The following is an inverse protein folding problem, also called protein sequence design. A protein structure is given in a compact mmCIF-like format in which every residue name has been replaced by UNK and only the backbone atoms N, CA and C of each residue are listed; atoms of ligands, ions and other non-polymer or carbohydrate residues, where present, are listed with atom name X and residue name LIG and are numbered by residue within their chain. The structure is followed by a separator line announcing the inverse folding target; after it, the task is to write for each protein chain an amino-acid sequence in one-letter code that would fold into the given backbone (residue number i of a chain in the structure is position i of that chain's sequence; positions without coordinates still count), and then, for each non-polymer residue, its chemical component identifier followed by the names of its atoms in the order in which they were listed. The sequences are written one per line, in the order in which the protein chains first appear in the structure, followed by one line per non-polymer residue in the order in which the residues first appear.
data_IF_637459263575
#
_entry.id   IF_637459263575
#
_cell.length_a   1.000
_cell.length_b   1.000
_cell.length_c   1.000
_cell.angle_alpha   90.00
_cell.angle_beta   90.00
_cell.angle_gamma   90.00
#
_symmetry.space_group_name_H-M   'P 1'
#
loop_
_entity.id
_entity.type
_entity.pdbx_description
1 polymer ?
#
# COMPACT_ATOMS: atom_id res chain seq x y z
N UNK A 1 44.06 -46.99 11.72
CA UNK A 1 44.54 -46.06 12.46
C UNK A 1 43.64 -44.49 12.63
N UNK A 2 42.53 -44.90 13.29
CA UNK A 2 41.65 -43.41 12.58
C UNK A 2 41.93 -42.90 13.95
N UNK A 3 42.22 -41.68 13.56
CA UNK A 3 42.69 -40.08 14.63
C UNK A 3 40.96 -39.91 15.66
N UNK A 4 41.47 -39.64 16.39
CA UNK A 4 39.89 -39.13 17.92
C UNK A 4 40.26 -37.72 17.20
N UNK A 5 39.08 -36.61 17.26
CA UNK A 5 39.61 -35.14 17.25
C UNK A 5 38.17 -35.07 18.85
N UNK A 6 38.15 -34.66 19.21
CA UNK A 6 37.72 -34.30 20.95
C UNK A 6 36.70 -33.40 20.76
N UNK A 7 34.60 -33.72 20.81
CA UNK A 7 34.11 -32.85 20.40
C UNK A 7 33.94 -31.66 21.84
N UNK A 8 34.03 -30.69 21.63
CA UNK A 8 33.92 -29.68 22.84
C UNK A 8 32.47 -29.25 22.71
N UNK A 9 31.75 -29.79 23.86
CA UNK A 9 30.49 -29.19 24.28
C UNK A 9 30.26 -28.16 25.62
N UNK A 10 29.64 -26.94 25.21
CA UNK A 10 29.36 -25.56 25.84
C UNK A 10 28.83 -25.66 27.07
N UNK A 11 29.45 -25.47 27.83
CA UNK A 11 28.52 -25.73 29.10
C UNK A 11 27.29 -25.17 29.51
N UNK A 12 26.34 -25.08 30.07
CA UNK A 12 24.74 -24.62 29.91
C UNK A 12 25.15 -23.50 30.81
N UNK A 13 24.61 -22.49 31.04
CA UNK A 13 24.34 -21.40 32.07
C UNK A 13 23.37 -21.70 33.55
N UNK A 14 23.63 -21.83 34.44
CA UNK A 14 22.14 -21.83 35.45
C UNK A 14 21.07 -20.74 35.42
N UNK A 15 20.36 -21.14 35.81
CA UNK A 15 18.86 -20.56 35.23
C UNK A 15 18.52 -19.21 36.49
N UNK A 16 18.82 -18.68 36.23
CA UNK A 16 18.56 -17.06 36.87
C UNK A 16 16.75 -16.95 37.23
N UNK A 17 16.48 -16.81 38.76
CA UNK A 17 14.93 -16.43 39.23
C UNK A 17 14.89 -15.13 39.60
N UNK A 18 13.87 -14.50 38.37
CA UNK A 18 13.51 -12.78 38.21
C UNK A 18 12.34 -13.32 39.73
N UNK A 19 12.42 -12.85 40.84
CA UNK A 19 11.91 -12.46 41.87
C UNK A 19 12.33 -11.32 41.96
N UNK A 20 12.15 -9.98 41.69
CA UNK A 20 11.67 -8.63 42.53
C UNK A 20 11.86 -7.20 41.02
N UNK A 21 10.43 -7.18 41.14
CA UNK A 21 10.06 -6.19 41.02
C UNK A 21 8.30 -6.13 41.18
N UNK A 22 8.41 -5.17 42.23
CA UNK A 22 7.10 -4.44 43.07
C UNK A 22 7.55 -3.20 42.87
N UNK A 23 6.23 -2.68 41.66
CA UNK A 23 5.83 -1.46 41.24
C UNK A 23 5.00 -0.77 42.43
N UNK A 24 5.78 0.09 43.26
CA UNK A 24 4.85 0.82 44.10
C UNK A 24 4.48 2.09 43.46
N UNK A 25 3.01 2.14 43.46
CA UNK A 25 2.19 3.08 42.66
C UNK A 25 2.16 4.50 44.15
N UNK A 26 3.17 5.50 43.74
CA UNK A 26 2.88 6.53 44.41
C UNK A 26 1.82 7.47 44.70
N UNK A 27 0.86 7.40 46.03
CA UNK A 27 -0.24 8.51 46.33
C UNK A 27 0.24 9.72 46.64
N UNK A 28 -0.16 10.47 45.97
CA UNK A 28 0.29 11.99 46.60
C UNK A 28 -1.42 12.65 46.55
N UNK A 29 -1.22 13.12 47.69
CA UNK A 29 -2.52 14.06 48.59
C UNK A 29 -3.41 14.99 47.99
N UNK A 30 -4.16 15.05 47.94
CA UNK A 30 -5.50 15.98 47.57
C UNK A 30 -5.49 16.94 48.48
N UNK A 31 -5.25 18.51 48.30
CA UNK A 31 -5.11 19.64 49.16
C UNK A 31 -6.85 20.51 48.74
N UNK A 32 -7.45 20.32 49.58
CA UNK A 32 -8.82 21.20 49.16
C UNK A 32 -8.48 22.73 49.05
N UNK A 33 -9.42 23.39 48.38
CA UNK A 33 -9.60 24.58 48.09
C UNK A 33 -11.21 24.79 47.20
N UNK A 34 -11.90 25.03 47.59
CA UNK A 34 -14.10 25.23 47.88
C UNK A 34 -13.45 26.13 46.79
N UNK A 35 -14.58 26.40 45.61
CA UNK A 35 -15.86 27.57 45.66
C UNK A 35 -17.11 27.21 44.39
N UNK A 36 -17.99 26.63 44.82
CA UNK A 36 -19.35 26.74 44.06
C UNK A 36 -19.45 26.76 42.32
N UNK A 37 -20.33 26.31 42.18
CA UNK A 37 -21.54 26.11 40.84
C UNK A 37 -21.66 27.72 40.31
N UNK A 38 -21.51 27.65 38.77
CA UNK A 38 -22.52 28.61 37.82
C UNK A 38 -22.29 27.80 36.84
N UNK A 39 -23.44 27.54 36.48
CA UNK A 39 -24.16 26.80 35.12
C UNK A 39 -24.54 28.30 34.63
N UNK A 40 -24.07 28.80 33.53
CA UNK A 40 -24.82 29.86 32.43
C UNK A 40 -24.41 29.57 31.38
N UNK A 41 -25.87 29.42 30.51
CA UNK A 41 -25.61 29.33 28.89
C UNK A 41 -25.48 30.48 28.13
N UNK A 42 -24.77 30.78 27.48
CA UNK A 42 -24.13 31.66 26.97
C UNK A 42 -23.53 31.04 25.29
N UNK A 43 -24.04 31.59 24.30
CA UNK A 43 -23.87 31.28 23.29
C UNK A 43 -23.32 32.55 22.64
N UNK A 44 -22.26 31.94 22.41
CA UNK A 44 -21.46 32.70 20.84
C UNK A 44 -20.68 32.20 19.93
N UNK A 45 -21.32 32.84 18.99
CA UNK A 45 -20.66 32.49 17.28
C UNK A 45 -19.76 33.44 17.46
N UNK A 46 -18.15 32.94 17.23
CA UNK A 46 -17.85 33.11 16.03
C UNK A 46 -16.16 32.70 16.18
N UNK A 47 -16.08 31.94 14.59
CA UNK A 47 -14.26 31.84 14.21
C UNK A 47 -13.45 30.99 15.39
N UNK A 48 -14.02 29.66 14.66
CA UNK A 48 -12.63 28.47 14.62
C UNK A 48 -13.48 27.74 13.13
N UNK A 49 -13.24 28.55 12.05
CA UNK A 49 -12.98 28.06 10.59
C UNK A 49 -11.28 27.92 10.46
N UNK A 50 -11.08 26.82 10.92
CA UNK A 50 -9.52 26.41 9.82
C UNK A 50 -8.77 25.44 10.67
N UNK A 51 -9.35 24.32 11.67
CA UNK A 51 -8.87 23.06 11.64
C UNK A 51 -9.96 22.08 11.37
N UNK A 52 -10.68 21.66 10.65
CA UNK A 52 -11.51 20.09 10.06
C UNK A 52 -9.75 19.96 9.35
N UNK A 53 -9.70 18.84 10.75
CA UNK A 53 -8.73 17.72 10.35
C UNK A 53 -9.50 17.51 8.82
N UNK A 54 -8.86 17.15 7.95
CA UNK A 54 -9.37 16.48 6.01
C UNK A 54 -9.28 14.80 6.84
N UNK A 55 -10.43 13.90 6.68
CA UNK A 55 -10.41 12.70 7.35
C UNK A 55 -8.99 12.54 6.33
N UNK A 56 -8.46 12.70 6.31
CA UNK A 56 -7.45 11.95 5.57
C UNK A 56 -6.62 10.40 5.96
N UNK A 57 -7.32 9.63 4.54
CA UNK A 57 -6.95 8.28 4.76
C UNK A 57 -6.25 7.79 5.70
N UNK A 58 -6.31 6.63 6.92
CA UNK A 58 -5.54 5.80 7.77
C UNK A 58 -4.69 5.13 6.53
N UNK A 59 -3.89 5.41 5.65
CA UNK A 59 -3.13 4.57 5.13
C UNK A 59 -2.44 3.76 6.50
N UNK A 60 -1.60 3.02 6.51
CA UNK A 60 -0.83 2.67 7.22
C UNK A 60 0.70 2.65 7.53
N UNK A 61 0.23 4.38 6.97
CA UNK A 61 1.69 5.26 6.56
C UNK A 61 2.14 5.44 8.32
N UNK A 62 3.31 4.87 8.87
CA UNK A 62 3.65 5.67 10.21
C UNK A 62 5.10 5.96 10.12
N UNK A 63 5.49 6.84 8.32
CA UNK A 63 6.67 7.56 8.55
C UNK A 63 6.52 8.73 8.71
N UNK A 64 7.36 9.63 9.22
CA UNK A 64 7.21 11.09 9.57
C UNK A 64 7.50 11.87 8.52
N UNK A 65 8.27 11.71 7.28
CA UNK A 65 8.44 12.65 6.29
C UNK A 65 8.24 11.78 4.66
N UNK A 66 8.01 12.39 4.20
CA UNK A 66 7.49 12.00 2.43
C UNK A 66 8.84 12.60 1.54
N UNK A 67 9.73 13.02 2.16
CA UNK A 67 11.02 13.00 1.71
C UNK A 67 11.90 11.60 1.59
N UNK A 68 11.71 10.73 2.93
CA UNK A 68 11.88 9.20 2.92
C UNK A 68 12.34 8.38 1.74
N UNK A 69 11.06 9.07 1.12
CA UNK A 69 10.64 8.02 -0.52
C UNK A 69 11.78 8.10 -1.74
N UNK A 70 12.79 6.88 -2.26
CA UNK A 70 13.61 7.39 -3.16
C UNK A 70 12.55 8.46 -4.07
N UNK A 71 11.25 7.97 -4.69
CA UNK A 71 10.90 8.50 -5.81
C UNK A 71 10.06 10.43 -5.27
N UNK A 72 10.48 10.59 -4.34
CA UNK A 72 9.80 12.24 -3.42
C UNK A 72 10.89 13.13 -4.33
N UNK A 73 11.95 12.31 -5.36
CA UNK A 73 12.83 13.17 -6.10
C UNK A 73 12.06 13.17 -7.54
N UNK A 74 11.48 14.02 -8.06
CA UNK A 74 10.85 14.23 -9.50
C UNK A 74 11.87 13.77 -10.56
N UNK A 75 13.19 13.68 -10.61
CA UNK A 75 14.33 13.45 -11.48
C UNK A 75 14.52 11.92 -11.77
N UNK A 76 13.95 11.23 -10.13
CA UNK A 76 14.06 9.75 -10.14
C UNK A 76 12.87 9.26 -10.71
N UNK A 77 11.78 9.74 -10.65
CA UNK A 77 10.80 9.02 -11.28
C UNK A 77 10.77 9.31 -12.61
N UNK A 78 10.72 10.53 -13.25
CA UNK A 78 11.27 10.37 -14.69
C UNK A 78 11.90 9.97 -15.66
N UNK A 79 13.24 9.46 -14.43
CA UNK A 79 14.56 8.66 -15.34
C UNK A 79 13.77 7.01 -15.44
N UNK A 80 13.31 6.96 -13.91
CA UNK A 80 12.26 5.17 -13.66
C UNK A 80 11.34 4.96 -14.76
N UNK A 81 10.93 5.84 -15.20
CA UNK A 81 9.29 5.82 -16.57
C UNK A 81 10.02 5.63 -17.50
N UNK A 82 11.50 6.81 -17.99
CA UNK A 82 12.14 6.86 -19.12
C UNK A 82 12.65 5.32 -19.33
N UNK A 83 13.51 5.16 -18.49
CA UNK A 83 14.50 3.80 -18.67
C UNK A 83 13.92 2.67 -18.82
N UNK A 84 12.12 2.45 -17.97
CA UNK A 84 10.97 1.35 -17.83
C UNK A 84 10.78 1.27 -19.10
N UNK A 85 10.27 2.31 -19.78
CA UNK A 85 9.45 2.74 -20.97
C UNK A 85 10.37 1.95 -21.74
N UNK A 86 11.57 2.40 -22.16
CA UNK A 86 12.31 2.04 -23.33
C UNK A 86 12.95 0.62 -22.89
N UNK A 87 12.60 0.10 -22.00
CA UNK A 87 13.48 -1.73 -21.63
C UNK A 87 12.15 -2.17 -21.75
N UNK A 88 11.42 -1.87 -21.34
CA UNK A 88 9.76 -2.91 -21.07
C UNK A 88 9.06 -2.75 -22.27
N UNK A 89 8.70 -1.89 -22.85
CA UNK A 89 7.51 -2.04 -23.69
C UNK A 89 8.02 -2.22 -24.95
N UNK A 90 7.37 -3.23 -25.32
CA UNK A 90 7.93 -3.88 -26.97
C UNK A 90 6.91 -3.45 -28.09
N UNK A 91 7.10 -3.19 -29.24
CA UNK A 91 6.08 -3.18 -30.09
C UNK A 91 5.25 -3.68 -30.56
N UNK A 92 5.08 -4.93 -29.57
CA UNK A 92 3.63 -5.66 -29.61
C UNK A 92 2.73 -5.36 -28.58
N UNK A 93 3.47 -4.71 -27.68
CA UNK A 93 2.15 -4.07 -26.47
C UNK A 93 1.70 -2.65 -26.87
N UNK A 94 2.64 -2.28 -28.39
CA UNK A 94 1.42 -0.67 -29.11
C UNK A 94 1.81 0.42 -27.94
N UNK A 95 1.04 1.57 -28.69
CA UNK A 95 1.85 2.98 -28.04
C UNK A 95 1.13 3.21 -26.35
N UNK A 96 2.31 3.99 -25.67
CA UNK A 96 2.11 4.15 -24.43
C UNK A 96 1.15 5.21 -24.26
N UNK A 97 0.37 4.80 -23.54
CA UNK A 97 -1.32 5.59 -23.30
C UNK A 97 -1.19 6.50 -22.05
N UNK A 98 -0.05 6.04 -21.26
CA UNK A 98 0.11 6.62 -20.07
C UNK A 98 1.21 5.87 -18.85
N UNK A 99 1.57 6.67 -18.08
CA UNK A 99 2.82 5.97 -17.04
C UNK A 99 2.29 6.56 -15.51
N UNK A 100 1.82 5.66 -14.49
CA UNK A 100 1.87 5.65 -13.02
C UNK A 100 2.57 5.12 -11.89
N UNK A 101 3.20 6.04 -11.15
CA UNK A 101 3.51 5.48 -9.51
C UNK A 101 2.84 4.68 -8.76
N UNK A 102 1.74 3.86 -8.87
CA UNK A 102 0.73 3.09 -7.86
C UNK A 102 1.35 2.45 -6.81
N UNK A 103 0.57 2.32 -5.72
CA UNK A 103 0.64 0.83 -4.81
C UNK A 103 -0.07 -0.16 -4.85
N UNK A 104 0.30 -1.49 -5.30
CA UNK A 104 -0.40 -2.51 -5.49
C UNK A 104 -1.02 -3.36 -4.36
N UNK A 105 -1.94 -3.92 -4.39
CA UNK A 105 -2.42 -4.47 -2.95
C UNK A 105 -2.45 -5.66 -3.23
N UNK A 106 -1.84 -6.56 -2.39
CA UNK A 106 -1.75 -8.45 -3.22
C UNK A 106 -2.85 -8.99 -2.03
N UNK A 107 -3.22 -9.83 -2.33
CA UNK A 107 -4.46 -10.71 -1.92
C UNK A 107 -4.09 -10.64 -0.16
N UNK A 108 -2.91 -10.78 0.04
CA UNK A 108 -2.50 -11.07 1.57
C UNK A 108 -2.37 -9.31 2.50
N UNK A 109 -3.00 -8.31 1.55
CA UNK A 109 -3.20 -6.67 1.68
C UNK A 109 -1.77 -6.49 1.79
N UNK A 110 -0.79 -7.18 1.69
CA UNK A 110 0.74 -6.14 1.30
C UNK A 110 0.75 -5.47 0.38
N UNK A 111 1.02 -4.00 0.68
CA UNK A 111 1.28 -2.79 -0.04
C UNK A 111 2.54 -3.29 -0.88
N UNK A 112 2.48 -2.30 -1.43
CA UNK A 112 3.81 -2.12 -2.70
C UNK A 112 3.95 -1.61 -3.52
N UNK A 113 4.88 -0.99 -3.61
CA UNK A 113 5.19 0.35 -4.68
C UNK A 113 5.43 -0.56 -6.21
N UNK A 114 4.88 0.37 -7.03
CA UNK A 114 4.49 -0.40 -8.37
C UNK A 114 5.04 1.27 -9.50
N UNK A 115 5.58 0.42 -10.51
CA UNK A 115 5.49 1.26 -11.84
C UNK A 115 4.69 0.60 -12.86
N UNK A 116 3.01 1.55 -12.98
CA UNK A 116 2.26 1.20 -14.13
C UNK A 116 2.11 1.82 -14.92
N UNK A 117 2.49 0.78 -16.52
CA UNK A 117 2.10 2.09 -17.82
C UNK A 117 1.33 1.08 -18.51
N UNK A 118 0.44 1.93 -18.89
CA UNK A 118 -1.04 1.44 -19.38
C UNK A 118 -0.41 1.63 -21.37
N UNK A 119 -0.41 1.20 -21.94
CA UNK A 119 -0.79 0.60 -23.66
C UNK A 119 -1.58 0.40 -24.23
N UNK A 120 -1.82 0.43 -25.56
CA UNK A 120 -3.26 0.27 -26.12
C UNK A 120 -3.60 -1.19 -26.04
N UNK A 121 -2.62 -2.27 -25.96
CA UNK A 121 -2.91 -3.69 -25.42
C UNK A 121 -2.68 -4.13 -24.21
N UNK A 122 -2.14 -3.13 -23.62
CA UNK A 122 -1.93 -3.95 -21.91
C UNK A 122 -1.48 -3.36 -21.31
N UNK A 123 -1.38 -3.57 -19.92
CA UNK A 123 -1.69 -3.32 -18.93
C UNK A 123 0.09 -3.73 -18.47
N UNK A 124 1.05 -3.15 -18.07
CA UNK A 124 2.24 -3.43 -17.48
C UNK A 124 2.62 -3.12 -16.11
N UNK A 125 2.57 -3.98 -15.05
CA UNK A 125 2.96 -3.70 -13.47
C UNK A 125 4.40 -3.86 -13.53
N UNK A 126 4.85 -3.25 -13.01
CA UNK A 126 6.49 -2.95 -13.00
C UNK A 126 6.97 -3.02 -11.62
N UNK A 127 7.95 -4.19 -11.24
CA UNK A 127 8.70 -4.02 -9.21
C UNK A 127 9.89 -3.55 -10.14
N UNK A 128 10.12 -2.10 -9.82
CA UNK A 128 11.44 -0.88 -10.25
C UNK A 128 12.16 -0.98 -9.20
N UNK A 129 13.29 -1.39 -8.89
CA UNK A 129 14.17 -0.45 -7.83
C UNK A 129 14.86 0.45 -8.33
N UNK A 130 14.00 1.77 -7.48
CA UNK A 130 14.48 3.01 -7.33
C UNK A 130 16.01 3.17 -6.58
N UNK A 131 16.34 2.32 -6.05
CA UNK A 131 17.82 2.61 -5.74
C UNK A 131 19.52 2.14 -6.46
N UNK A 132 18.92 0.78 -7.06
CA UNK A 132 19.68 0.29 -8.47
C UNK A 132 19.38 1.06 -9.85
N UNK A 133 18.27 1.90 -9.63
CA UNK A 133 17.92 1.72 -11.15
C UNK A 133 17.35 0.88 -11.89
N UNK A 134 16.59 -0.32 -12.04
CA UNK A 134 16.75 -1.14 -12.85
C UNK A 134 15.52 -2.01 -12.53
N UNK A 135 14.99 -2.44 -13.55
CA UNK A 135 13.73 -3.59 -13.67
C UNK A 135 13.94 -4.85 -12.82
N UNK A 136 13.03 -5.24 -11.92
CA UNK A 136 13.09 -6.65 -11.22
C UNK A 136 12.41 -7.50 -11.86
N UNK A 137 10.96 -7.01 -11.29
CA UNK A 137 9.84 -8.49 -11.96
C UNK A 137 8.92 -7.15 -13.34
N UNK A 138 8.60 -7.57 -14.59
CA UNK A 138 7.15 -7.32 -15.01
C UNK A 138 5.88 -8.23 -15.35
N UNK A 139 5.30 -7.49 -14.41
CA UNK A 139 3.48 -8.62 -14.72
C UNK A 139 2.76 -7.87 -15.95
N UNK A 140 2.75 -8.95 -17.48
CA UNK A 140 1.84 -8.18 -18.41
C UNK A 140 0.26 -8.58 -17.94
N UNK A 141 -0.55 -7.73 -18.33
CA UNK A 141 -1.91 -8.24 -18.53
C UNK A 141 -2.44 -7.85 -19.87
N UNK A 142 -3.17 -8.25 -20.97
CA UNK A 142 -3.55 -7.63 -22.33
C UNK A 142 -4.85 -7.25 -21.98
N UNK A 143 -5.78 -6.22 -22.18
CA UNK A 143 -6.53 -5.24 -22.09
C UNK A 143 -7.74 -6.63 -22.70
N UNK A 144 -7.12 -7.33 -23.88
CA UNK A 144 -8.24 -8.25 -24.21
C UNK A 144 -8.73 -9.17 -22.91
N UNK A 145 -7.82 -9.56 -22.13
CA UNK A 145 -7.70 -10.63 -20.92
C UNK A 145 -8.72 -9.61 -19.94
N UNK A 146 -8.33 -8.43 -19.61
CA UNK A 146 -9.51 -7.93 -18.67
C UNK A 146 -10.91 -8.10 -19.04
N UNK A 147 -11.54 -8.98 -17.90
CA UNK A 147 -13.02 -9.01 -18.39
C UNK A 147 -14.23 -7.82 -17.45
N UNK A 148 -13.26 -7.52 -15.88
CA UNK A 148 -14.25 -6.71 -15.22
C UNK A 148 -13.17 -5.84 -14.74
N UNK A 149 -13.50 -4.44 -14.31
CA UNK A 149 -13.48 -3.26 -13.94
C UNK A 149 -13.47 -2.99 -12.90
N UNK A 150 -13.44 -3.39 -11.55
CA UNK A 150 -14.19 -2.68 -10.52
C UNK A 150 -13.09 -1.46 -10.05
N UNK A 151 -14.31 -0.03 -9.84
CA UNK A 151 -13.59 1.28 -9.60
C UNK A 151 -14.43 1.32 -8.06
N UNK A 152 -13.72 1.65 -6.92
CA UNK A 152 -14.42 2.19 -5.64
C UNK A 152 -13.49 2.23 -4.64
N UNK A 153 -14.37 2.53 -3.13
CA UNK A 153 -13.73 2.24 -1.65
C UNK A 153 -13.21 0.79 -1.29
N UNK A 154 -12.07 1.06 -0.96
CA UNK A 154 -11.34 -0.19 -0.49
C UNK A 154 -11.90 -0.52 0.72
N UNK A 155 -12.87 -1.88 1.10
CA UNK A 155 -13.59 -2.24 2.08
C UNK A 155 -12.95 -3.43 2.52
N UNK A 156 -12.69 -3.33 4.25
CA UNK A 156 -12.69 -4.51 4.77
C UNK A 156 -14.12 -5.46 5.47
N UNK A 157 -13.58 -6.51 5.64
CA UNK A 157 -14.82 -7.10 5.93
C UNK A 157 -15.25 -6.39 7.50
N UNK A 158 -16.50 -7.18 8.05
CA UNK A 158 -17.19 -6.40 9.02
C UNK A 158 -16.38 -6.59 10.43
N UNK A 159 -15.52 -7.82 10.20
CA UNK A 159 -15.20 -8.88 11.41
C UNK A 159 -13.54 -8.42 11.53
N UNK A 160 -13.22 -7.75 10.33
CA UNK A 160 -11.94 -7.32 10.14
C UNK A 160 -11.17 -6.98 11.81
N UNK A 161 -10.09 -6.66 12.02
CA UNK A 161 -9.21 -6.03 13.14
C UNK A 161 -8.58 -4.54 12.44
N UNK A 162 -8.47 -4.39 11.46
CA UNK A 162 -7.75 -3.61 10.41
C UNK A 162 -8.83 -2.22 10.37
N UNK A 163 -8.74 -1.56 11.01
CA UNK A 163 -9.36 -0.09 10.44
C UNK A 163 -10.39 0.42 8.87
N UNK A 164 -10.81 0.83 9.20
CA UNK A 164 -11.32 0.85 8.11
C UNK A 164 -10.74 2.26 6.95
N UNK A 165 -10.45 1.99 5.64
CA UNK A 165 -9.62 2.45 4.63
C UNK A 165 -10.39 3.44 3.68
N UNK A 166 -10.40 4.89 4.07
CA UNK A 166 -10.83 5.68 3.17
C UNK A 166 -10.36 5.99 2.14
N UNK A 167 -9.85 4.80 1.02
CA UNK A 167 -8.77 5.22 -0.19
C UNK A 167 -9.71 4.61 -1.44
N UNK A 168 -9.47 5.08 -2.55
CA UNK A 168 -10.29 4.76 -3.63
C UNK A 168 -9.21 4.07 -4.12
N UNK A 169 -9.73 2.90 -5.03
CA UNK A 169 -9.19 1.87 -5.79
C UNK A 169 -9.45 1.43 -6.97
N UNK A 170 -8.50 0.89 -7.70
CA UNK A 170 -8.92 0.28 -9.53
C UNK A 170 -8.63 -1.60 -9.04
N UNK A 171 -9.70 -2.53 -9.22
CA UNK A 171 -9.23 -4.05 -9.15
C UNK A 171 -9.32 -4.63 -10.76
N UNK A 172 -8.84 -4.90 -11.69
CA UNK A 172 -8.41 -5.58 -13.05
C UNK A 172 -9.17 -7.16 -12.64
N UNK A 173 -10.27 -7.60 -12.98
CA UNK A 173 -10.23 -9.24 -12.93
C UNK A 173 -10.32 -9.59 -14.54
N UNK A 174 -9.78 -11.00 -14.41
CA UNK A 174 -10.14 -11.87 -15.42
C UNK A 174 -10.53 -13.26 -15.00
N UNK A 175 -11.15 -13.67 -14.45
CA UNK A 175 -11.65 -14.75 -13.99
C UNK A 175 -13.36 -14.85 -13.87
N UNK A 176 -14.24 -13.69 -15.10
CA UNK A 176 -15.28 -13.63 -14.71
C UNK A 176 -16.17 -13.92 -13.43
N UNK A 177 -15.28 -12.98 -12.24
CA UNK A 177 -15.72 -13.00 -10.68
C UNK A 177 -16.00 -14.50 -10.10
N UNK A 178 -15.14 -15.25 -10.72
CA UNK A 178 -15.39 -16.18 -9.76
C UNK A 178 -15.04 -16.68 -8.81
N UNK A 179 -14.60 -17.11 -8.00
CA UNK A 179 -14.04 -17.27 -6.13
C UNK A 179 -13.03 -17.73 -6.61
N UNK A 180 -11.99 -17.48 -5.72
CA UNK A 180 -10.63 -18.16 -5.86
C UNK A 180 -10.36 -19.39 -5.18
N UNK A 181 -9.44 -20.02 -5.70
CA UNK A 181 -9.90 -21.44 -5.09
C UNK A 181 -8.92 -21.34 -4.03
N UNK A 182 -9.85 -22.47 -3.20
CA UNK A 182 -9.06 -22.06 -1.81
C UNK A 182 -7.80 -22.45 -1.27
N UNK A 183 -7.22 -23.12 -2.26
CA UNK A 183 -5.13 -23.56 -2.07
C UNK A 183 -4.63 -22.24 -2.43
N UNK A 184 -5.15 -21.43 -3.38
CA UNK A 184 -4.53 -20.11 -3.92
C UNK A 184 -4.91 -19.08 -3.48
N UNK A 185 -5.80 -19.03 -2.17
CA UNK A 185 -6.10 -18.10 -0.84
C UNK A 185 -4.93 -18.54 0.02
N UNK A 186 -4.43 -19.72 0.66
CA UNK A 186 -4.05 -20.03 1.48
C UNK A 186 -2.21 -19.82 1.30
N UNK A 187 -2.06 -19.78 0.08
CA UNK A 187 -0.51 -19.73 -0.56
C UNK A 187 -0.36 -18.42 -0.59
N UNK A 188 0.73 -18.11 0.05
CA UNK A 188 1.46 -16.74 0.07
C UNK A 188 2.59 -16.36 -0.96
N UNK A 189 2.93 -17.26 -1.47
CA UNK A 189 3.61 -17.60 -2.73
C UNK A 189 3.02 -17.77 -4.23
N UNK A 190 1.46 -18.17 -3.81
CA UNK A 190 0.96 -18.21 -5.56
C UNK A 190 1.32 -16.72 -6.10
N UNK A 191 1.46 -16.48 -6.97
CA UNK A 191 1.42 -15.45 -7.96
C UNK A 191 0.36 -15.32 -9.00
N UNK A 192 0.22 -16.09 -9.14
CA UNK A 192 -1.03 -16.37 -10.34
C UNK A 192 -2.90 -16.05 -9.47
N UNK A 193 -2.90 -15.09 -9.33
CA UNK A 193 -3.73 -14.02 -8.52
C UNK A 193 -4.56 -13.88 -9.96
N UNK A 194 -5.98 -14.41 -10.37
CA UNK A 194 -6.24 -13.72 -11.61
C UNK A 194 -7.31 -11.91 -11.89
N UNK A 195 -6.47 -11.35 -10.49
CA UNK A 195 -6.86 -10.13 -10.67
C UNK A 195 -5.64 -8.81 -10.29
N UNK A 196 -5.69 -7.45 -10.54
CA UNK A 196 -4.88 -6.87 -9.49
C UNK A 196 -5.38 -6.15 -9.42
N UNK A 197 -4.97 -5.26 -8.36
CA UNK A 197 -6.13 -3.78 -6.88
C UNK A 197 -4.35 -2.55 -6.93
N UNK A 198 -4.92 -1.81 -7.42
CA UNK A 198 -4.16 -0.52 -7.09
C UNK A 198 -5.03 0.48 -6.30
N UNK A 199 -4.12 1.20 -5.77
CA UNK A 199 -4.07 2.40 -4.99
C UNK A 199 -4.06 3.68 -5.41
N UNK A 200 -3.78 4.67 -5.02
CA UNK A 200 -3.14 5.89 -4.96
C UNK A 200 -1.78 6.33 -4.06
N UNK A 201 -0.60 6.19 -4.77
CA UNK A 201 0.62 5.82 -4.13
C UNK A 201 0.19 7.45 -2.73
N UNK A 202 1.12 7.03 -1.54
CA UNK A 202 1.29 8.33 -0.77
C UNK A 202 1.61 9.39 -0.83
N UNK A 203 2.61 9.48 -2.20
CA UNK A 203 3.62 10.85 -2.21
C UNK A 203 2.29 11.96 -2.87
N UNK A 204 0.80 11.30 -3.51
CA UNK A 204 -0.12 11.94 -3.71
C UNK A 204 -0.50 12.65 -2.94
N UNK A 205 -0.87 12.27 -1.72
CA UNK A 205 -1.38 13.38 -0.54
C UNK A 205 -0.41 14.47 0.33
N UNK A 206 0.97 14.08 -0.12
CA UNK A 206 2.19 14.25 1.19
C UNK A 206 3.36 14.99 0.05
N UNK A 207 3.41 15.13 -1.09
CA UNK A 207 4.10 15.56 -1.66
C UNK A 207 3.26 16.98 -2.06
N UNK A 208 3.93 17.97 -2.03
CA UNK A 208 3.84 19.67 -2.52
C UNK A 208 4.22 19.23 -4.17
N UNK A 209 3.50 19.12 -4.88
CA UNK A 209 3.91 18.73 -6.66
C UNK A 209 2.47 19.85 -7.35
N UNK A 210 3.36 20.42 -8.15
CA UNK A 210 2.48 20.36 -9.59
C UNK A 210 1.10 19.69 -9.82
N UNK A 211 0.29 20.17 -10.52
CA UNK A 211 -1.27 19.32 -10.60
C UNK A 211 -0.44 18.38 -11.69
N UNK A 212 0.79 18.31 -13.13
CA UNK A 212 0.61 16.91 -13.75
C UNK A 212 1.45 16.09 -12.96
N UNK A 213 2.11 16.58 -11.97
CA UNK A 213 3.03 15.78 -11.09
C UNK A 213 2.41 14.77 -10.12
N UNK A 214 1.08 15.32 -9.69
CA UNK A 214 0.66 14.92 -9.18
C UNK A 214 -0.41 13.47 -9.46
N UNK A 215 -0.86 14.20 -10.70
CA UNK A 215 -1.41 12.84 -11.39
C UNK A 215 -1.01 11.54 -12.12
N UNK A 216 0.48 11.22 -11.94
CA UNK A 216 1.39 10.15 -12.19
C UNK A 216 1.50 9.41 -10.67
N UNK A 217 0.67 9.81 -9.43
CA UNK A 217 0.55 8.61 -7.93
C UNK A 217 -1.12 8.87 -7.83
N UNK A 218 -1.72 9.13 -8.88
CA UNK A 218 -3.26 9.31 -8.73
C UNK A 218 -3.84 7.79 -9.74
N UNK A 219 -4.97 7.40 -8.72
CA UNK A 219 -5.40 6.13 -9.26
C UNK A 219 -6.88 6.32 -9.95
N UNK A 220 -6.83 7.60 -9.83
CA UNK A 220 -8.40 8.08 -10.34
C UNK A 220 -8.22 8.14 -11.99
N UNK A 221 -6.93 9.02 -11.83
CA UNK A 221 -6.43 9.04 -13.45
C UNK A 221 -6.32 8.24 -14.30
N UNK A 222 -5.68 7.10 -13.54
CA UNK A 222 -5.01 5.47 -14.22
C UNK A 222 -6.45 5.10 -14.59
N UNK A 223 -7.60 4.90 -14.22
CA UNK A 223 -9.28 4.50 -13.97
C UNK A 223 -10.05 4.85 -15.26
N UNK A 224 -9.53 6.13 -15.30
CA UNK A 224 -10.20 6.93 -16.65
C UNK A 224 -9.49 6.10 -17.63
N UNK A 225 -8.16 6.38 -17.72
CA UNK A 225 -7.94 5.96 -19.21
C UNK A 225 -7.93 4.52 -18.84
N UNK A 226 -7.74 3.19 -18.11
CA UNK A 226 -8.13 2.44 -18.17
C UNK A 226 -9.02 2.20 -18.83
N UNK A 227 -10.24 2.29 -18.20
CA UNK A 227 -11.31 2.26 -18.59
C UNK A 227 -11.69 2.71 -20.01
N UNK A 228 -10.72 4.14 -21.05
CA UNK A 228 -11.04 4.17 -21.87
C UNK A 228 -10.19 3.17 -23.09
N UNK A 229 -9.11 2.20 -22.42
CA UNK A 229 -8.43 1.56 -23.21
C UNK A 229 -9.04 -0.12 -23.59
N UNK A 230 -9.78 -0.48 -22.48
CA UNK A 230 -10.55 -1.52 -22.14
C UNK A 230 -12.14 -1.65 -22.89
N UNK A 231 -12.90 -0.17 -22.94
CA UNK A 231 -13.85 -0.18 -23.35
C UNK A 231 -13.58 -0.41 -25.52
N UNK A 232 -13.88 -1.44 -25.68
CA UNK A 232 -13.84 -2.12 -26.97
C UNK A 232 -15.09 -2.22 -28.09
N UNK A 233 -15.58 -1.75 -28.99
CA UNK A 233 -17.06 -2.43 -29.40
C UNK A 233 -17.20 -3.98 -29.66
N UNK A 234 -15.95 -4.53 -29.62
CA UNK A 234 -16.13 -5.90 -30.04
C UNK A 234 -16.06 -6.43 -28.62
N UNK A 235 -15.36 -6.47 -27.80
CA UNK A 235 -15.74 -7.18 -26.66
C UNK A 235 -16.00 -5.98 -25.44
N UNK A 236 -17.10 -5.96 -24.66
CA UNK A 236 -17.64 -5.32 -24.10
C UNK A 236 -16.92 -6.07 -22.31
N UNK A 237 -15.80 -4.88 -21.82
CA UNK A 237 -15.67 -5.39 -20.15
C UNK A 237 -16.64 -4.35 -19.75
N UNK A 238 -16.65 -5.49 -18.64
CA UNK A 238 -18.00 -4.73 -17.67
C UNK A 238 -17.33 -3.48 -16.15
N UNK A 239 -17.69 -2.56 -16.36
CA UNK A 239 -16.80 -1.55 -15.99
C UNK A 239 -18.02 -1.42 -14.40
N UNK A 240 -17.67 -1.80 -13.11
CA UNK A 240 -18.31 -1.49 -11.65
C UNK A 240 -17.89 -0.91 -11.17
N UNK A 241 -19.14 -0.12 -10.45
CA UNK A 241 -18.68 1.39 -9.66
C UNK A 241 -19.04 0.36 -8.57
N UNK A 242 -18.07 0.05 -7.44
CA UNK A 242 -18.36 -0.64 -6.05
C UNK A 242 -17.49 -0.95 -5.12
N UNK A 243 -17.29 -0.96 -3.88
CA UNK A 243 -16.84 -0.71 -2.67
C UNK A 243 -15.87 -2.74 -3.27
N UNK A 244 -14.02 -2.56 -3.48
CA UNK A 244 -13.39 -3.20 -3.06
C UNK A 244 -12.98 -4.13 -2.21
N UNK A 245 -13.52 -5.21 -2.09
CA UNK A 245 -13.89 -6.12 -0.99
C UNK A 245 -11.98 -6.84 -0.72
N UNK A 246 -11.52 -6.42 -0.03
CA UNK A 246 -9.79 -6.73 0.99
C UNK A 246 -10.32 -8.14 1.46
N UNK A 247 -10.14 -9.20 1.26
CA UNK A 247 -10.19 -10.60 1.59
C UNK A 247 -8.87 -10.65 2.57
N UNK A 248 -8.72 -10.27 3.41
CA UNK A 248 -7.71 -10.24 4.26
C UNK A 248 -8.08 -11.12 5.57
N UNK A 249 -7.67 -12.41 5.42
CA UNK A 249 -7.92 -13.51 6.52
C UNK A 249 -6.99 -13.69 7.64
N UNK A 250 -5.56 -12.83 7.53
CA UNK A 250 -4.48 -12.67 8.33
C UNK A 250 -4.10 -11.67 8.37
N UNK A 251 -4.75 -10.50 9.41
CA UNK A 251 -4.29 -9.04 9.28
C UNK A 251 -2.90 -8.85 9.97
N UNK A 252 -2.18 -9.38 11.09
CA UNK A 252 -1.05 -9.35 11.51
C UNK A 252 0.01 -9.13 10.98
N UNK A 253 0.06 -9.89 10.05
CA UNK A 253 1.54 -9.59 8.85
C UNK A 253 1.11 -9.13 7.67
N UNK A 254 0.22 -8.39 7.37
CA UNK A 254 -0.13 -7.11 6.55
C UNK A 254 -0.11 -5.59 7.12
N UNK A 255 -0.58 -5.90 8.60
CA UNK A 255 -0.55 -4.93 9.42
C UNK A 255 1.05 -4.17 9.63
N UNK A 256 1.57 -5.26 9.93
CA UNK A 256 3.58 -5.23 10.04
C UNK A 256 3.94 -4.77 8.71
N UNK A 257 3.68 -5.31 7.68
CA UNK A 257 4.20 -4.90 7.14
C UNK A 257 4.04 -3.58 6.05
N UNK A 258 2.18 -3.36 6.15
CA UNK A 258 2.09 -1.96 5.80
C UNK A 258 2.43 -0.92 6.42
N UNK A 259 2.62 -0.97 8.10
CA UNK A 259 2.99 0.07 9.20
C UNK A 259 4.53 0.51 8.67
N UNK A 260 4.97 -0.62 8.73
CA UNK A 260 6.43 -0.23 8.35
C UNK A 260 7.10 0.01 7.33
N UNK A 261 5.87 0.36 6.01
CA UNK A 261 5.86 0.71 4.47
C UNK A 261 6.91 -0.65 3.76
N UNK A 262 7.22 -1.89 4.13
CA UNK A 262 7.99 -2.42 3.53
C UNK A 262 8.20 -2.48 2.22
N UNK A 263 6.95 -2.43 1.74
CA UNK A 263 6.90 -2.46 -0.21
C UNK A 263 7.05 -1.14 -0.77
N UNK A 264 7.95 -0.62 0.02
CA UNK A 264 8.24 0.88 -0.29
C UNK A 264 9.69 0.93 -0.60
N UNK A 265 10.45 1.87 -1.75
CA UNK A 265 11.45 1.83 -1.70
C UNK A 265 11.82 3.46 -0.90
N UNK A 266 12.38 3.31 0.18
CA UNK A 266 12.46 4.25 1.29
C UNK A 266 13.68 4.29 1.95
N UNK A 267 14.27 5.36 2.32
CA UNK A 267 15.58 5.33 3.44
C UNK A 267 14.90 5.38 4.62
N UNK A 268 15.89 4.13 5.11
CA UNK A 268 15.60 3.57 6.22
C UNK A 268 16.23 3.49 7.56
N UNK A 269 17.70 4.89 7.31
CA UNK A 269 18.85 5.21 8.23
C UNK A 269 19.48 3.81 8.15
N UNK A 270 20.49 3.52 9.08
CA UNK A 270 21.62 2.71 8.82
C UNK A 270 21.32 1.18 8.56
N UNK A 271 20.20 0.97 8.17
CA UNK A 271 19.67 -0.70 7.73
C UNK A 271 19.45 -0.26 5.84
N UNK A 272 19.75 -0.98 5.17
CA UNK A 272 19.22 -0.92 4.25
C UNK A 272 19.00 -3.01 3.87
N UNK A 273 17.52 -3.19 3.29
CA UNK A 273 17.80 -4.43 2.94
C UNK A 273 17.00 -4.28 1.43
#
# INVERSE_FOLDING_TARGET
MMSNQEVHFLEDAPPQDFTGTTLQLGEEKSVAGQSSVNYSNGINKDNDSFNAKRDVALVPWSGEDARDFFCHRSELIEKAIKDCTSEVVTGEDGDVLGSWLLTEISLWDHEKERLVVLTSKCVLTIKYDFIAMRTLDVRRVPNEQIDTLVIGELEYPAHSLIPSRNMRGVRTMWNHGQPLAFSKKWNPFSSDIPWLTYTSHPLLWHKEADEKERSIFDVDDFAVRLGQAVEKPERPCSIEHKPILLENYVGLSSLIHNKNALGFFKVRGKFSF
#
